data_IF_872168060127
#
_entry.id   IF_872168060127
#
_cell.length_a   1.000
_cell.length_b   1.000
_cell.length_c   1.000
_cell.angle_alpha   90.00
_cell.angle_beta   90.00
_cell.angle_gamma   90.00
#
_symmetry.space_group_name_H-M   'P 1'
#
loop_
_entity.id
_entity.type
_entity.pdbx_description
1 polymer ?
#
# COMPACT_ATOMS: atom_id res chain seq x y z
N UNK A 1 14.81 -7.74 -6.51
CA UNK A 1 15.04 -7.61 -5.28
C UNK A 1 13.59 -7.80 -4.97
N UNK A 2 13.35 -9.20 -3.91
CA UNK A 2 12.07 -9.38 -3.35
C UNK A 2 11.90 -9.08 -1.78
N UNK A 3 10.86 -8.51 -1.16
CA UNK A 3 10.63 -8.42 -0.24
C UNK A 3 9.33 -8.92 0.56
N UNK A 4 9.44 -9.61 1.73
CA UNK A 4 8.24 -9.69 2.15
C UNK A 4 8.17 -10.09 3.84
N UNK A 5 7.17 -9.42 4.51
CA UNK A 5 7.09 -9.35 5.87
C UNK A 5 6.55 -10.68 6.26
N UNK A 6 7.34 -11.20 7.34
CA UNK A 6 6.57 -12.36 8.13
C UNK A 6 5.71 -12.48 9.51
N UNK A 7 6.70 -11.85 9.96
CA UNK A 7 5.77 -11.34 11.46
C UNK A 7 6.34 -9.96 11.97
N UNK A 8 5.12 -9.22 12.85
CA UNK A 8 5.65 -8.54 13.77
C UNK A 8 5.09 -8.28 14.97
N UNK A 9 5.87 -7.71 15.72
CA UNK A 9 5.91 -7.80 16.90
C UNK A 9 5.77 -6.33 17.97
N UNK A 10 4.59 -6.42 18.70
CA UNK A 10 4.52 -4.49 19.15
C UNK A 10 4.21 -5.17 21.04
N UNK A 11 5.28 -4.36 21.51
CA UNK A 11 5.14 -4.43 22.80
C UNK A 11 5.07 -2.84 23.37
N UNK A 12 3.84 -2.50 24.28
CA UNK A 12 3.45 -1.03 25.00
C UNK A 12 3.60 -0.15 24.00
N UNK A 13 3.19 -0.09 23.20
CA UNK A 13 2.90 0.54 21.52
C UNK A 13 1.13 1.15 21.44
N UNK A 14 1.16 2.34 21.76
CA UNK A 14 -0.23 3.01 21.66
C UNK A 14 -1.10 2.15 22.76
N UNK A 15 -2.25 1.69 22.09
CA UNK A 15 -3.21 0.67 23.02
C UNK A 15 -2.67 -0.70 23.04
N UNK A 16 -1.58 -1.44 22.32
CA UNK A 16 -1.03 -2.85 22.47
C UNK A 16 -0.21 -2.55 23.62
N UNK A 17 -0.53 -3.30 24.77
CA UNK A 17 0.59 -4.09 25.82
C UNK A 17 1.16 -5.14 25.13
N UNK A 18 0.87 -5.91 24.47
CA UNK A 18 1.36 -7.06 23.60
C UNK A 18 0.59 -7.13 22.54
N UNK A 19 0.69 -7.21 21.17
CA UNK A 19 0.40 -7.54 20.34
C UNK A 19 1.59 -8.87 19.06
N UNK A 20 1.05 -10.01 18.91
CA UNK A 20 2.09 -10.38 17.64
C UNK A 20 1.55 -11.00 16.40
N UNK A 21 1.62 -10.46 15.16
CA UNK A 21 0.60 -10.69 14.44
C UNK A 21 1.95 -11.21 12.72
N UNK A 22 1.48 -12.66 12.82
CA UNK A 22 2.14 -12.89 11.69
C UNK A 22 1.09 -12.60 10.33
N UNK A 23 1.92 -12.43 9.38
CA UNK A 23 1.28 -12.41 7.95
C UNK A 23 1.24 -13.40 6.75
N UNK A 24 0.31 -13.79 6.34
CA UNK A 24 0.14 -14.36 5.31
C UNK A 24 0.70 -13.39 3.77
N UNK A 25 1.38 -14.49 2.85
CA UNK A 25 1.95 -13.58 1.97
C UNK A 25 1.55 -12.95 0.69
N UNK A 26 0.45 -12.62 0.95
CA UNK A 26 -0.26 -11.54 -0.36
C UNK A 26 -1.17 -10.61 0.40
N UNK A 27 -2.43 -10.75 1.07
CA UNK A 27 -3.16 -10.36 1.97
C UNK A 27 -3.62 -10.33 3.44
N UNK A 28 -3.06 -9.28 3.88
CA UNK A 28 -3.78 -9.21 5.31
C UNK A 28 -4.42 -7.87 5.69
N UNK A 29 -6.28 -8.76 5.83
CA UNK A 29 -7.22 -7.81 6.00
C UNK A 29 -7.43 -7.61 7.60
N UNK A 30 -7.27 -6.65 8.04
CA UNK A 30 -7.65 -5.97 9.92
C UNK A 30 -8.89 -5.34 10.11
N UNK A 31 -9.64 -6.26 10.41
CA UNK A 31 -10.95 -5.58 10.51
C UNK A 31 -11.62 -5.39 12.10
N UNK A 32 -12.25 -4.58 12.42
CA UNK A 32 -12.55 -4.15 13.53
C UNK A 32 -13.71 -2.75 13.53
N UNK A 33 -13.97 -2.66 14.77
CA UNK A 33 -14.74 -1.35 14.93
C UNK A 33 -13.87 -0.46 15.13
N UNK A 34 -14.72 1.52 15.06
CA UNK A 34 -13.32 2.83 15.40
C UNK A 34 -12.91 2.55 16.46
N UNK A 35 -11.33 2.69 16.77
CA UNK A 35 -10.49 2.60 17.44
C UNK A 35 -9.93 1.28 18.01
N UNK A 36 -10.36 0.40 17.24
CA UNK A 36 -9.94 -0.91 17.23
C UNK A 36 -8.13 -1.30 17.85
N UNK A 37 -7.39 -0.35 17.01
CA UNK A 37 -6.04 -0.51 16.85
C UNK A 37 -5.50 -0.89 15.20
N UNK A 38 -6.47 -1.64 14.81
CA UNK A 38 -5.98 -1.58 12.77
C UNK A 38 -4.62 -0.49 12.58
N UNK A 39 -5.28 1.06 12.23
CA UNK A 39 -4.29 1.85 11.68
C UNK A 39 -2.95 1.49 12.83
N UNK A 40 -3.15 1.24 13.86
CA UNK A 40 -1.77 1.06 14.57
C UNK A 40 -0.70 -0.19 14.23
N UNK A 41 -1.47 -0.84 13.66
CA UNK A 41 -0.40 -2.24 12.95
C UNK A 41 0.13 -1.79 11.58
N UNK A 42 -1.02 -0.75 10.70
CA UNK A 42 -0.30 -0.03 9.60
C UNK A 42 0.85 0.66 10.46
N UNK A 43 0.99 1.71 10.79
CA UNK A 43 1.50 2.69 11.88
C UNK A 43 2.58 2.51 11.77
N UNK A 44 2.49 0.96 12.44
CA UNK A 44 4.02 -0.37 13.55
C UNK A 44 4.74 -0.03 11.95
N UNK A 45 3.93 -1.06 11.21
CA UNK A 45 4.87 -1.68 9.60
C UNK A 45 5.46 -0.21 9.09
N UNK A 46 5.08 0.69 9.26
CA UNK A 46 5.02 1.60 8.32
C UNK A 46 6.70 2.43 8.58
N UNK A 47 6.14 2.10 10.23
CA UNK A 47 7.65 2.59 10.71
C UNK A 47 9.23 1.45 10.52
N UNK A 48 8.77 0.52 10.46
CA UNK A 48 9.86 -0.51 10.48
C UNK A 48 10.16 -0.21 8.74
N UNK A 49 9.15 -0.57 8.01
CA UNK A 49 9.95 -0.03 6.37
C UNK A 49 10.51 0.95 5.96
N UNK A 50 10.13 1.86 7.19
CA UNK A 50 10.57 3.08 6.88
C UNK A 50 12.57 2.98 6.74
N UNK A 51 12.77 2.55 7.48
CA UNK A 51 14.15 2.09 7.75
C UNK A 51 14.71 1.29 6.52
N UNK A 52 13.78 0.47 6.19
CA UNK A 52 14.23 -0.11 4.74
C UNK A 52 14.48 0.41 3.60
N UNK A 53 13.84 1.33 3.44
CA UNK A 53 13.63 2.27 2.32
C UNK A 53 14.75 3.21 2.52
N UNK A 54 14.98 3.78 3.73
CA UNK A 54 15.98 5.18 4.18
C UNK A 54 17.46 4.44 4.15
N UNK A 55 17.69 3.13 4.31
CA UNK A 55 18.82 2.33 4.32
C UNK A 55 19.18 2.18 2.57
N UNK A 56 17.82 1.30 1.76
CA UNK A 56 18.44 1.57 0.63
C UNK A 56 18.64 2.91 -0.56
N UNK A 57 17.92 4.17 0.36
CA UNK A 57 18.54 5.26 -0.45
C UNK A 57 19.50 5.61 0.04
N UNK A 58 20.18 5.48 0.99
CA UNK A 58 21.68 5.79 1.76
C UNK A 58 22.48 5.17 0.63
N UNK A 59 23.36 5.61 -0.05
CA UNK A 59 24.90 4.82 -0.51
C UNK A 59 25.53 3.95 0.65
N UNK A 60 25.83 4.54 1.87
CA UNK A 60 26.24 3.99 2.77
C UNK A 60 25.57 2.93 3.61
N UNK A 61 24.18 2.69 3.51
CA UNK A 61 23.27 2.39 4.44
C UNK A 61 23.19 2.84 5.25
N UNK A 62 22.87 4.10 5.51
CA UNK A 62 23.11 5.02 7.33
C UNK A 62 21.76 5.69 7.69
N UNK A 63 20.86 5.80 6.03
CA UNK A 63 19.67 6.31 5.92
C UNK A 63 19.21 5.89 7.35
N UNK A 64 18.47 7.07 8.53
CA UNK A 64 17.19 7.11 9.33
C UNK A 64 16.19 6.94 8.88
N UNK A 65 15.40 5.73 9.43
CA UNK A 65 13.67 5.82 9.07
C UNK A 65 12.95 6.24 10.09
N UNK A 66 12.05 5.80 10.46
CA UNK A 66 10.54 6.86 11.34
C UNK A 66 11.19 6.12 12.96
N UNK A 67 11.41 6.81 13.91
CA UNK A 67 11.13 6.36 15.35
C UNK A 67 10.00 6.10 15.85
N UNK A 68 9.95 5.24 17.42
CA UNK A 68 8.65 5.53 18.18
C UNK A 68 8.97 6.84 18.91
N UNK A 69 7.82 7.77 18.37
CA UNK A 69 7.47 8.57 19.34
C UNK A 69 7.22 8.62 20.14
N UNK A 70 7.72 9.23 21.44
CA UNK A 70 7.36 9.41 22.74
C UNK A 70 6.13 8.94 23.43
N UNK A 71 5.10 9.82 23.14
CA UNK A 71 3.61 10.09 22.75
C UNK A 71 2.88 8.25 22.63
N UNK A 72 3.43 7.72 21.70
CA UNK A 72 3.11 6.49 21.47
C UNK A 72 3.13 5.57 22.24
N UNK A 73 4.26 5.46 23.14
CA UNK A 73 4.19 4.84 24.45
C UNK A 73 3.44 4.47 25.50
N UNK A 74 2.54 3.17 25.65
CA UNK A 74 1.58 3.46 26.39
C UNK A 74 1.54 4.07 28.01
N UNK A 75 0.70 4.55 28.02
CA UNK A 75 0.57 5.31 29.14
C UNK A 75 1.44 4.92 30.66
N UNK A 76 1.04 3.53 31.01
CA UNK A 76 1.56 3.04 32.16
C UNK A 76 2.79 2.62 31.56
N UNK A 77 3.44 2.38 30.68
CA UNK A 77 4.97 1.79 30.40
C UNK A 77 5.94 3.38 30.44
N UNK A 78 7.29 2.49 30.70
CA UNK A 78 8.31 3.32 30.95
C UNK A 78 9.30 3.43 29.02
N UNK A 79 8.64 2.28 28.18
CA UNK A 79 8.97 2.40 26.98
C UNK A 79 8.29 1.43 25.88
N UNK A 80 8.28 1.74 24.70
CA UNK A 80 7.72 0.64 23.58
C UNK A 80 8.45 0.26 22.69
N UNK A 81 8.70 -1.28 22.45
CA UNK A 81 9.14 -1.86 21.35
C UNK A 81 8.39 -2.10 19.74
N UNK A 82 8.64 -2.77 19.00
CA UNK A 82 8.26 -2.89 17.47
C UNK A 82 9.39 -3.69 17.22
N UNK A 83 8.92 -4.92 16.68
CA UNK A 83 10.51 -5.97 15.70
C UNK A 83 9.35 -6.24 14.96
N UNK A 84 9.92 -6.30 13.89
CA UNK A 84 9.47 -7.60 12.73
C UNK A 84 10.55 -8.42 12.04
N UNK A 85 9.78 -9.33 11.46
CA UNK A 85 10.67 -10.37 10.60
C UNK A 85 10.44 -9.98 9.21
N UNK A 86 10.99 -10.09 8.52
CA UNK A 86 11.29 -10.43 6.94
C UNK A 86 11.95 -11.20 6.34
N UNK A 87 11.60 -11.46 4.92
CA UNK A 87 12.45 -12.22 4.05
C UNK A 87 12.78 -11.17 2.63
N UNK A 88 14.05 -11.16 2.46
CA UNK A 88 14.57 -10.68 1.79
C UNK A 88 15.50 -11.14 0.36
N UNK A 89 15.36 -11.57 -0.47
CA UNK A 89 15.58 -12.39 -1.58
C UNK A 89 16.36 -13.75 -0.85
N UNK A 90 15.42 -14.15 -0.23
CA UNK A 90 15.52 -15.83 0.34
C UNK A 90 16.14 -15.62 1.95
N UNK A 91 16.33 -14.76 2.45
CA UNK A 91 17.33 -14.08 3.60
C UNK A 91 16.36 -13.75 4.78
N UNK A 92 16.16 -14.44 5.61
CA UNK A 92 15.06 -14.19 6.83
C UNK A 92 16.44 -13.10 7.69
N UNK A 93 15.50 -11.54 8.10
CA UNK A 93 16.00 -11.29 8.52
C UNK A 93 14.90 -10.62 9.59
N UNK A 94 15.91 -9.73 10.71
CA UNK A 94 14.95 -9.11 12.00
C UNK A 94 15.52 -8.09 12.27
N UNK A 95 14.58 -7.11 12.81
CA UNK A 95 15.12 -5.79 13.60
C UNK A 95 13.84 -5.34 14.36
N UNK A 96 14.22 -5.02 14.90
CA UNK A 96 14.08 -3.95 15.98
C UNK A 96 13.59 -2.53 16.58
N UNK A 97 12.62 -1.84 16.46
CA UNK A 97 12.51 -0.47 17.40
C UNK A 97 12.25 -0.36 18.72
N UNK A 98 13.46 -0.24 19.54
CA UNK A 98 12.70 0.35 20.93
C UNK A 98 12.76 1.77 21.45
N UNK A 99 12.04 2.33 21.95
CA UNK A 99 12.31 3.60 22.63
C UNK A 99 11.66 3.73 24.28
N UNK A 100 12.79 4.43 24.99
CA UNK A 100 12.46 4.66 26.42
C UNK A 100 11.68 6.38 26.33
N UNK A 101 10.78 6.45 27.48
CA UNK A 101 10.36 7.40 27.90
C UNK A 101 11.23 8.52 28.52
N UNK A 102 11.13 10.40 28.62
CA UNK A 102 11.92 10.48 29.23
C UNK A 102 11.87 10.47 30.72
N UNK A 103 12.54 10.12 31.80
CA UNK A 103 12.80 9.81 33.13
C UNK A 103 12.42 8.44 33.35
N UNK A 104 11.79 7.62 32.47
CA UNK A 104 11.59 5.99 32.57
C UNK A 104 12.85 5.72 32.86
N UNK A 105 12.30 4.45 33.25
CA UNK A 105 13.24 3.23 34.37
C UNK A 105 13.65 2.36 32.85
N UNK A 106 14.84 2.54 32.34
CA UNK A 106 15.57 1.37 31.25
C UNK A 106 15.13 0.35 31.38
N UNK A 107 14.09 -0.30 31.06
CA UNK A 107 14.13 -1.90 30.56
C UNK A 107 15.17 -2.89 30.06
N UNK A 108 16.15 -2.03 29.51
CA UNK A 108 17.32 -2.42 28.55
C UNK A 108 17.17 -3.21 27.07
N UNK A 109 15.78 -3.17 26.57
CA UNK A 109 15.55 -3.24 25.35
C UNK A 109 16.17 -1.85 25.04
N UNK A 110 16.47 -2.53 23.06
CA UNK A 110 17.44 -1.03 22.37
C UNK A 110 16.84 -1.64 21.36
N UNK A 111 16.90 -0.06 20.21
CA UNK A 111 16.95 -0.74 18.85
C UNK A 111 18.05 -1.77 18.29
N UNK A 112 17.70 -2.57 17.34
CA UNK A 112 18.53 -3.36 16.79
C UNK A 112 18.30 -3.32 15.23
N UNK A 113 19.13 -2.95 14.20
CA UNK A 113 19.08 -3.10 12.86
C UNK A 113 20.33 -3.43 12.49
N UNK A 114 20.86 -3.88 12.82
CA UNK A 114 22.23 -4.72 12.56
C UNK A 114 21.95 -6.34 11.20
N UNK A 115 21.26 -6.50 11.14
CA UNK A 115 20.56 -7.54 10.76
C UNK A 115 20.10 -6.98 9.50
N UNK A 116 19.38 -5.56 9.90
CA UNK A 116 19.03 -5.23 8.27
C UNK A 116 20.13 -4.46 7.17
N UNK A 117 20.82 -3.43 8.02
CA UNK A 117 22.22 -3.10 7.95
C UNK A 117 22.77 -3.85 7.15
N UNK A 118 23.26 -4.31 7.43
CA UNK A 118 24.73 -5.50 6.91
C UNK A 118 23.88 -6.10 5.96
N UNK A 119 22.70 -6.51 5.62
CA UNK A 119 22.27 -7.08 4.38
C UNK A 119 22.25 -5.96 3.59
N UNK A 120 21.81 -5.12 3.64
CA UNK A 120 21.55 -3.82 2.68
C UNK A 120 23.10 -3.72 1.50
N UNK A 121 23.71 -3.76 3.22
CA UNK A 121 25.53 -3.14 2.69
C UNK A 121 25.75 -3.76 2.13
N UNK A 122 25.29 -5.54 1.99
CA UNK A 122 26.05 -6.68 0.88
C UNK A 122 25.29 -6.50 -0.75
N UNK A 123 24.02 -5.94 -0.54
CA UNK A 123 23.13 -6.04 -1.57
C UNK A 123 24.03 -4.55 -2.63
N UNK A 124 24.39 -3.81 -1.75
CA UNK A 124 24.79 -2.31 -2.00
C UNK A 124 26.49 -2.51 -2.85
N UNK A 125 27.16 -3.28 -1.99
CA UNK A 125 28.57 -3.86 -2.57
C UNK A 125 28.54 -4.55 -3.65
N UNK A 126 27.45 -5.42 -3.85
CA UNK A 126 27.28 -6.31 -4.88
C UNK A 126 26.68 -5.59 -6.72
N UNK A 127 26.45 -4.59 -6.22
CA UNK A 127 25.45 -3.52 -7.13
C UNK A 127 23.98 -3.54 -7.08
N UNK A 128 23.78 -2.08 -7.12
CA UNK A 128 21.73 -2.15 -7.01
C UNK A 128 21.48 -3.16 -8.19
N UNK A 129 20.70 -3.80 -7.42
CA UNK A 129 19.36 -4.90 -8.30
C UNK A 129 19.03 -4.01 -9.19
N UNK A 130 18.64 -4.74 -10.74
CA UNK A 130 17.65 -4.04 -11.55
C UNK A 130 16.17 -4.02 -11.27
N UNK A 131 15.74 -4.37 -9.87
CA UNK A 131 14.17 -4.19 -9.54
C UNK A 131 14.69 -4.57 -8.45
N UNK A 132 13.88 -3.46 -7.60
CA UNK A 132 13.14 -2.98 -6.23
C UNK A 132 11.83 -3.58 -6.19
N UNK A 133 12.18 -4.02 -4.47
CA UNK A 133 10.29 -4.03 -4.01
C UNK A 133 9.89 -2.62 -4.17
N UNK A 134 8.76 -3.10 -4.49
CA UNK A 134 7.61 -1.59 -3.99
C UNK A 134 7.28 -1.32 -2.49
N UNK A 135 7.33 -0.27 -1.66
CA UNK A 135 6.65 -0.29 -0.32
C UNK A 135 6.47 0.94 -0.86
N UNK A 136 4.98 1.33 0.49
CA UNK A 136 3.60 2.42 0.09
C UNK A 136 2.84 2.38 0.83
N UNK A 137 2.56 3.03 1.85
CA UNK A 137 1.20 3.80 2.71
C UNK A 137 0.44 4.60 2.36
N UNK A 138 -0.56 4.26 1.95
CA UNK A 138 -2.00 4.97 1.80
C UNK A 138 -2.85 5.15 3.26
N UNK A 139 -2.30 5.90 4.30
CA UNK A 139 -3.77 6.61 4.99
C UNK A 139 -5.05 6.62 4.41
N UNK A 140 -5.85 7.16 5.90
CA UNK A 140 -7.39 7.66 5.23
C UNK A 140 -7.16 9.34 4.30
N UNK A 141 -6.12 10.11 4.53
CA UNK A 141 -6.03 10.83 4.38
C UNK A 141 -5.18 10.91 2.53
N UNK A 142 -5.49 9.84 1.73
CA UNK A 142 -4.63 9.74 0.76
C UNK A 142 -5.05 10.58 -0.50
N UNK A 143 -6.11 10.90 -0.42
CA UNK A 143 -6.84 11.61 -1.67
C UNK A 143 -6.41 13.31 -1.95
N UNK A 144 -5.51 13.41 -1.87
CA UNK A 144 -5.07 15.16 -2.33
C UNK A 144 -4.82 15.34 -3.69
N UNK A 145 -5.44 15.51 -4.20
CA UNK A 145 -5.67 16.32 -5.64
C UNK A 145 -4.95 17.41 -5.75
N UNK A 146 -3.42 17.84 -5.62
CA UNK A 146 -2.96 18.60 -6.63
C UNK A 146 -2.90 18.96 -7.57
N UNK A 147 -3.12 19.20 -8.64
CA UNK A 147 -2.48 19.45 -10.18
C UNK A 147 -2.12 20.95 -10.19
N UNK A 148 -1.01 20.33 -10.11
CA UNK A 148 -0.20 21.36 -10.57
C UNK A 148 -0.10 22.59 -11.82
N UNK A 149 -0.65 24.09 -11.30
CA UNK A 149 -1.09 24.66 -12.67
C UNK A 149 0.43 25.44 -13.73
N UNK A 150 1.41 25.09 -13.09
CA UNK A 150 3.16 25.40 -13.35
C UNK A 150 3.87 23.93 -12.58
N UNK A 151 4.47 23.66 -13.17
CA UNK A 151 5.69 22.86 -13.05
C UNK A 151 6.93 23.65 -13.10
N UNK A 152 7.70 24.03 -11.55
CA UNK A 152 8.79 24.88 -11.11
C UNK A 152 10.04 24.02 -11.42
N UNK A 153 9.69 22.73 -11.03
CA UNK A 153 10.87 21.90 -10.72
C UNK A 153 11.40 20.43 -11.57
N UNK A 154 11.97 20.41 -12.13
CA UNK A 154 12.36 18.67 -12.90
C UNK A 154 12.71 17.50 -11.97
N UNK A 155 11.32 16.95 -11.59
CA UNK A 155 11.95 15.42 -10.95
C UNK A 155 12.70 14.76 -11.81
N UNK A 156 14.17 14.20 -11.42
CA UNK A 156 14.39 12.65 -12.03
C UNK A 156 14.30 11.70 -11.84
N UNK A 157 13.43 10.89 -11.86
CA UNK A 157 12.66 9.52 -12.28
C UNK A 157 13.69 8.66 -12.39
N UNK A 158 14.16 8.38 -11.68
CA UNK A 158 14.97 7.20 -11.46
C UNK A 158 14.30 5.95 -10.50
N UNK A 159 15.11 4.87 -10.43
CA UNK A 159 14.57 3.44 -10.08
C UNK A 159 14.15 3.76 -8.57
N UNK A 160 15.29 4.56 -7.97
CA UNK A 160 14.91 4.63 -6.30
C UNK A 160 14.37 5.53 -5.66
N UNK A 161 13.72 6.12 -7.09
CA UNK A 161 12.37 7.36 -6.57
C UNK A 161 11.19 6.21 -6.36
N UNK A 162 11.06 5.29 -6.94
CA UNK A 162 9.88 4.75 -6.16
C UNK A 162 9.87 4.46 -5.11
N UNK A 163 11.09 5.33 -3.90
CA UNK A 163 10.68 5.31 -2.61
C UNK A 163 10.27 6.37 -1.89
N UNK A 164 9.99 7.57 -2.90
CA UNK A 164 9.52 8.88 -2.55
C UNK A 164 8.54 9.07 -2.34
N UNK A 165 8.02 10.04 -0.85
CA UNK A 165 7.22 9.69 0.06
C UNK A 165 6.57 8.49 0.16
N UNK A 166 7.11 7.63 0.20
CA UNK A 166 6.69 6.10 0.51
C UNK A 166 5.74 5.75 1.46
N UNK A 167 6.27 6.72 2.63
CA UNK A 167 5.54 6.66 3.72
C UNK A 167 4.91 7.87 4.33
N UNK A 168 4.41 8.55 3.36
CA UNK A 168 4.03 9.84 3.66
C UNK A 168 2.20 10.09 3.68
N UNK A 169 1.78 8.89 3.85
CA UNK A 169 0.39 8.37 4.17
C UNK A 169 -0.55 8.93 2.96
N UNK A 170 0.07 9.43 1.84
CA UNK A 170 -0.78 9.88 0.58
C UNK A 170 -0.58 9.44 -0.69
N UNK A 171 -1.52 9.35 -1.11
CA UNK A 171 -0.98 9.51 -2.55
C UNK A 171 -0.14 10.46 -3.82
N UNK A 172 0.57 10.85 -3.71
CA UNK A 172 1.78 11.44 -4.38
C UNK A 172 0.86 12.47 -5.34
N UNK A 173 -0.71 12.96 -6.05
CA UNK A 173 -0.88 12.64 -6.72
C UNK A 173 0.24 13.87 -7.82
N UNK A 174 0.52 14.74 -7.41
CA UNK A 174 1.60 16.13 -7.74
C UNK A 174 2.74 15.11 -8.80
N UNK A 175 3.33 14.44 -7.73
CA UNK A 175 4.53 13.26 -8.51
C UNK A 175 3.88 12.52 -9.33
N UNK A 176 2.54 12.30 -9.41
CA UNK A 176 1.83 11.16 -10.67
C UNK A 176 1.95 12.11 -11.65
N UNK A 177 1.12 13.05 -11.25
CA UNK A 177 0.78 14.17 -12.62
C UNK A 177 2.29 14.28 -13.67
N UNK A 178 3.39 14.92 -13.14
CA UNK A 178 4.42 15.33 -13.64
C UNK A 178 5.23 14.06 -14.33
N UNK A 179 5.03 13.16 -13.53
CA UNK A 179 5.96 11.65 -14.06
C UNK A 179 5.22 11.49 -15.37
N UNK A 180 3.50 11.21 -15.28
CA UNK A 180 2.41 11.12 -16.59
C UNK A 180 2.69 11.74 -17.78
N UNK A 181 2.86 13.33 -16.93
CA UNK A 181 3.14 13.74 -18.40
C UNK A 181 4.76 13.74 -18.97
N UNK A 182 5.83 13.48 -18.52
CA UNK A 182 7.42 13.51 -18.57
C UNK A 182 6.60 11.94 -19.75
N UNK A 183 6.49 11.03 -19.00
CA UNK A 183 6.11 9.85 -20.02
C UNK A 183 5.22 10.01 -21.24
N UNK A 184 4.56 10.53 -21.63
CA UNK A 184 3.88 10.92 -22.18
C UNK A 184 4.31 11.52 -23.28
N UNK A 185 5.20 12.74 -22.99
CA UNK A 185 6.45 13.70 -23.70
C UNK A 185 6.70 12.40 -24.68
N UNK A 186 7.67 11.72 -24.00
CA UNK A 186 8.71 10.54 -24.28
C UNK A 186 8.02 9.98 -25.28
N UNK A 187 6.66 9.08 -24.79
CA UNK A 187 6.62 7.91 -25.97
C UNK A 187 5.76 9.01 -27.45
N UNK A 188 5.66 10.24 -27.29
CA UNK A 188 5.24 11.37 -28.42
C UNK A 188 6.20 11.12 -29.07
N UNK A 189 7.81 11.49 -28.47
CA UNK A 189 8.78 12.08 -29.21
C UNK A 189 9.40 10.55 -29.87
N UNK A 190 9.39 8.85 -29.25
CA UNK A 190 9.67 8.28 -30.16
C UNK A 190 8.47 8.02 -30.89
N UNK A 191 7.40 8.20 -31.41
CA UNK A 191 6.51 7.68 -32.23
C UNK A 191 6.58 8.52 -33.43
N UNK A 192 6.75 9.95 -33.27
CA UNK A 192 7.43 10.98 -34.02
C UNK A 192 8.40 10.58 -34.87
N UNK A 193 9.89 10.41 -34.04
CA UNK A 193 10.92 9.79 -34.40
C UNK A 193 11.08 8.68 -35.28
N UNK A 194 9.98 7.44 -35.27
CA UNK A 194 9.61 6.36 -35.68
C UNK A 194 8.88 7.15 -37.44
N UNK A 195 7.75 7.63 -37.26
CA UNK A 195 7.66 7.80 -38.24
C UNK A 195 8.17 8.73 -39.02
N UNK A 196 9.47 9.59 -38.64
CA UNK A 196 9.96 10.02 -39.69
C UNK A 196 11.47 9.16 -40.37
N UNK A 197 10.91 7.83 -39.86
CA UNK A 197 12.25 6.95 -39.84
C UNK A 197 11.74 6.02 -40.83
N UNK A 198 10.29 6.08 -41.04
CA UNK A 198 9.41 5.13 -41.52
C UNK A 198 9.22 3.68 -41.31
N UNK A 199 9.78 3.62 -40.08
CA UNK A 199 9.38 2.35 -38.43
C UNK A 199 7.92 2.21 -37.82
N UNK A 200 7.12 1.68 -38.37
CA UNK A 200 6.44 1.48 -36.89
C UNK A 200 6.68 1.48 -35.62
N UNK A 201 6.27 2.59 -34.67
CA UNK A 201 6.37 2.07 -33.55
C UNK A 201 5.95 1.33 -33.00
N UNK A 202 7.01 0.86 -32.09
CA UNK A 202 7.01 -0.83 -31.39
C UNK A 202 5.76 -0.44 -30.30
N UNK A 203 5.13 -2.24 -30.38
CA UNK A 203 3.95 -2.08 -29.75
C UNK A 203 5.27 -2.38 -28.31
N UNK A 204 6.30 -2.19 -27.79
CA UNK A 204 6.81 -2.19 -26.43
C UNK A 204 5.99 -1.76 -24.91
N UNK A 205 6.12 -2.57 -24.31
CA UNK A 205 5.05 -2.25 -22.88
C UNK A 205 5.84 -0.90 -22.33
N UNK A 206 5.70 0.30 -22.38
CA UNK A 206 6.16 1.46 -21.93
C UNK A 206 5.67 1.54 -20.17
N UNK A 207 6.11 2.17 -19.68
CA UNK A 207 6.26 2.29 -18.22
C UNK A 207 4.86 3.02 -18.01
N UNK A 208 4.57 3.94 -19.17
CA UNK A 208 3.31 4.46 -19.14
C UNK A 208 1.92 3.74 -19.48
N UNK A 209 1.99 2.89 -20.18
CA UNK A 209 1.02 1.59 -20.96
C UNK A 209 0.99 0.41 -19.46
N UNK A 210 1.64 0.31 -18.30
CA UNK A 210 2.10 -0.11 -17.24
C UNK A 210 0.56 0.57 -16.07
N UNK A 211 0.69 2.08 -16.54
CA UNK A 211 -0.11 2.62 -15.45
C UNK A 211 -2.08 2.82 -15.66
N UNK A 212 -1.70 3.12 -17.34
CA UNK A 212 -2.81 3.05 -18.17
C UNK A 212 -3.38 1.34 -17.98
N UNK A 213 -2.83 0.66 -17.99
CA UNK A 213 -3.24 -0.74 -17.79
C UNK A 213 -4.00 -1.48 -16.48
N UNK A 214 -3.00 -0.74 -15.64
CA UNK A 214 -3.58 -0.75 -14.61
C UNK A 214 -5.01 0.09 -13.52
N UNK A 215 -5.29 1.24 -13.97
CA UNK A 215 -6.22 2.07 -13.91
C UNK A 215 -7.05 1.44 -14.63
N UNK A 216 -7.61 0.86 -16.26
CA UNK A 216 -8.08 0.42 -16.83
C UNK A 216 -8.55 -0.45 -15.88
N UNK A 217 -7.41 -1.35 -15.12
CA UNK A 217 -8.23 -2.43 -14.61
C UNK A 217 -9.50 -2.19 -13.32
N UNK A 218 -8.95 -1.06 -12.64
CA UNK A 218 -9.84 -0.38 -11.42
C UNK A 218 -10.71 0.41 -11.92
N UNK A 219 -11.04 1.21 -12.93
CA UNK A 219 -11.65 2.11 -13.38
C UNK A 219 -11.72 1.66 -14.82
N UNK A 220 -12.72 0.95 -15.16
CA UNK A 220 -12.46 0.23 -16.81
C UNK A 220 -13.61 1.15 -17.66
N UNK A 221 -14.68 1.93 -17.13
CA UNK A 221 -15.23 2.88 -17.99
C UNK A 221 -14.67 4.35 -18.52
N UNK A 222 -13.09 4.14 -17.66
CA UNK A 222 -12.49 5.42 -18.23
C UNK A 222 -10.97 5.10 -18.98
N UNK A 223 -11.28 5.47 -19.91
CA UNK A 223 -10.36 5.52 -21.54
C UNK A 223 -9.80 7.05 -21.64
N UNK A 224 -8.55 6.42 -22.23
CA UNK A 224 -7.64 7.43 -23.04
C UNK A 224 -7.07 8.24 -22.09
N UNK A 225 -6.56 8.44 -21.31
CA UNK A 225 -5.70 8.98 -20.18
C UNK A 225 -4.29 9.98 -21.09
N UNK A 226 -4.18 11.31 -20.93
CA UNK A 226 -3.86 12.23 -21.54
C UNK A 226 -3.85 13.21 -21.04
N UNK A 227 -2.55 14.34 -20.64
CA UNK A 227 -2.29 15.17 -20.11
C UNK A 227 -2.45 16.50 -21.58
N UNK A 228 -3.46 17.22 -21.37
CA UNK A 228 -3.65 18.40 -22.43
C UNK A 228 -2.56 19.50 -21.94
N UNK A 229 -1.73 19.90 -23.19
CA UNK A 229 -0.40 21.00 -22.55
C UNK A 229 -1.13 22.83 -22.41
N UNK A 230 -1.87 22.97 -22.81
CA UNK A 230 -2.78 24.31 -22.85
C UNK A 230 -4.73 24.21 -22.55
N UNK A 231 -5.14 24.27 -21.84
CA UNK A 231 -4.46 24.80 -20.67
C UNK A 231 -4.06 23.20 -20.03
N UNK A 232 -2.94 22.93 -18.66
CA UNK A 232 -2.20 22.31 -18.50
C UNK A 232 -3.70 21.67 -17.36
N UNK A 233 -3.61 20.05 -17.79
CA UNK A 233 -4.63 19.44 -16.75
C UNK A 233 -4.22 17.78 -17.50
N UNK A 234 -5.25 16.86 -16.68
CA UNK A 234 -5.09 15.69 -17.37
C UNK A 234 -6.83 14.92 -17.63
N UNK A 235 -6.16 14.62 -18.69
CA UNK A 235 -7.90 14.25 -19.24
C UNK A 235 -8.02 13.10 -19.26
N UNK A 236 -9.34 12.53 -19.15
CA UNK A 236 -10.08 10.91 -19.26
C UNK A 236 -11.07 11.29 -20.03
N UNK A 237 -11.59 10.03 -20.87
CA UNK A 237 -12.93 9.85 -21.24
C UNK A 237 -13.64 8.60 -20.46
N UNK A 238 -15.23 9.33 -20.22
CA UNK A 238 -15.89 8.20 -19.77
C UNK A 238 -17.23 8.21 -20.57
N UNK A 239 -17.33 7.07 -20.98
CA UNK A 239 -18.29 7.17 -22.22
C UNK A 239 -17.78 7.56 -23.44
N UNK A 240 -18.88 8.61 -23.98
CA UNK A 240 -18.56 9.62 -24.74
C UNK A 240 -18.28 10.98 -24.04
N UNK A 241 -18.08 11.53 -23.09
CA UNK A 241 -17.55 12.59 -22.32
C UNK A 241 -16.05 13.04 -21.86
N UNK A 242 -15.61 13.49 -22.25
CA UNK A 242 -13.98 14.01 -22.28
C UNK A 242 -14.26 14.96 -20.73
N UNK A 243 -13.81 14.47 -19.69
CA UNK A 243 -13.56 15.27 -18.48
C UNK A 243 -12.29 15.71 -18.17
N UNK A 244 -11.87 16.57 -17.33
CA UNK A 244 -11.07 17.25 -16.76
C UNK A 244 -11.19 16.09 -15.05
N UNK A 245 -9.74 15.28 -14.98
CA UNK A 245 -9.62 14.44 -13.58
C UNK A 245 -10.28 15.44 -12.30
N UNK A 246 -10.31 16.58 -12.06
CA UNK A 246 -10.91 17.50 -11.45
C UNK A 246 -12.57 17.49 -11.22
N UNK A 247 -13.38 17.50 -12.51
CA UNK A 247 -14.38 17.22 -12.85
C UNK A 247 -15.03 15.63 -12.10
N UNK A 248 -13.91 14.56 -11.77
CA UNK A 248 -14.32 13.48 -11.09
C UNK A 248 -15.16 13.37 -9.65
N UNK A 249 -15.83 12.58 -9.65
CA UNK A 249 -16.42 12.65 -7.72
C UNK A 249 -15.06 12.30 -6.89
N UNK A 250 -15.29 12.51 -5.83
CA UNK A 250 -14.44 12.23 -4.54
C UNK A 250 -13.70 10.55 -4.51
N UNK A 251 -14.71 10.02 -4.85
CA UNK A 251 -13.81 8.05 -4.78
C UNK A 251 -13.61 7.77 -6.08
N UNK A 252 -13.89 8.72 -7.19
CA UNK A 252 -13.00 8.08 -8.42
C UNK A 252 -11.40 8.81 -8.29
N UNK A 253 -11.46 9.81 -7.74
CA UNK A 253 -10.65 10.81 -7.68
C UNK A 253 -9.29 9.73 -6.51
N UNK A 254 -9.77 9.80 -5.34
CA UNK A 254 -9.22 8.70 -4.96
C UNK A 254 -8.59 7.26 -5.21
N UNK A 255 -9.35 6.57 -5.98
CA UNK A 255 -9.14 5.10 -6.42
C UNK A 255 -8.05 5.33 -7.72
N UNK A 256 -7.76 6.82 -8.42
CA UNK A 256 -7.12 6.62 -9.10
C UNK A 256 -6.13 6.97 -9.28
N UNK A 257 -5.99 8.70 -8.01
CA UNK A 257 -4.56 8.74 -6.96
C UNK A 257 -3.98 7.30 -6.79
N UNK A 258 -4.25 6.47 -5.83
CA UNK A 258 -3.72 5.45 -5.19
C UNK A 258 -3.13 4.83 -6.76
N UNK A 259 -4.33 3.95 -7.19
CA UNK A 259 -3.73 3.19 -8.29
C UNK A 259 -2.78 3.63 -8.94
N UNK A 260 -3.01 5.06 -9.49
CA UNK A 260 -1.99 5.37 -10.48
C UNK A 260 -0.78 5.81 -9.45
N UNK A 261 -0.80 6.10 -8.28
CA UNK A 261 1.05 6.16 -8.01
C UNK A 261 1.10 4.89 -7.49
N UNK A 262 0.79 3.57 -7.30
CA UNK A 262 0.94 2.44 -7.16
C UNK A 262 1.39 2.04 -8.51
N UNK A 263 0.95 2.30 -9.28
CA UNK A 263 1.30 1.60 -10.67
C UNK A 263 2.79 2.47 -11.01
N UNK A 264 2.57 3.49 -10.94
CA UNK A 264 3.80 4.11 -11.13
C UNK A 264 5.38 4.23 -10.40
N UNK A 265 5.36 3.47 -9.03
CA UNK A 265 5.84 2.88 -8.61
C UNK A 265 6.37 1.65 -9.05
N UNK A 266 5.56 0.71 -9.25
CA UNK A 266 5.56 -0.02 -9.87
C UNK A 266 6.61 -0.44 -11.06
N UNK A 267 6.20 0.49 -12.05
CA UNK A 267 7.00 0.89 -13.23
C UNK A 267 8.64 1.14 -13.17
N UNK A 268 8.75 2.39 -12.09
CA UNK A 268 9.89 2.70 -11.78
C UNK A 268 10.95 1.97 -11.12
N UNK A 269 10.24 1.05 -10.26
CA UNK A 269 10.77 -0.17 -9.40
C UNK A 269 11.45 -1.30 -10.06
N UNK A 270 10.85 -1.31 -11.66
CA UNK A 270 10.48 -2.65 -12.38
C UNK A 270 11.25 -2.24 -14.31
N UNK A 271 12.18 -1.42 -14.42
CA UNK A 271 12.02 -1.07 -15.32
C UNK A 271 12.53 -2.34 -16.88
N UNK A 272 12.18 -2.07 -17.42
CA UNK A 272 12.59 -3.32 -18.39
C UNK A 272 11.93 -4.94 -18.34
N UNK A 273 10.98 -4.68 -17.65
CA UNK A 273 10.52 -5.84 -17.55
C UNK A 273 9.59 -6.04 -18.06
N UNK A 274 8.78 -7.13 -19.07
CA UNK A 274 7.80 -6.85 -19.71
C UNK A 274 6.62 -7.19 -19.12
N UNK A 275 6.24 -7.35 -17.89
CA UNK A 275 5.24 -6.45 -16.70
C UNK A 275 5.89 -6.24 -15.61
N UNK A 276 5.72 -5.17 -15.62
CA UNK A 276 6.08 -4.11 -14.61
C UNK A 276 5.40 -4.30 -13.19
N UNK A 277 3.74 -4.79 -13.20
CA UNK A 277 2.84 -5.12 -12.26
C UNK A 277 3.11 -6.50 -11.55
N UNK A 278 4.28 -7.75 -12.25
CA UNK A 278 4.47 -9.00 -11.11
C UNK A 278 5.63 -8.27 -10.54
N UNK A 279 6.37 -6.81 -10.15
CA UNK A 279 6.98 -6.69 -9.44
C UNK A 279 6.67 -6.97 -8.00
N UNK A 280 7.58 -7.33 -6.97
CA UNK A 280 7.48 -7.64 -5.63
C UNK A 280 6.94 -5.78 -5.21
N UNK A 281 6.61 -6.15 -3.86
CA UNK A 281 7.03 -5.30 -2.59
C UNK A 281 5.78 -5.37 -1.13
N UNK A 282 5.80 -4.81 -0.60
CA UNK A 282 4.50 -4.50 0.60
C UNK A 282 3.96 -3.43 0.52
N UNK A 283 2.54 -2.73 0.78
CA UNK A 283 1.71 -1.99 0.61
C UNK A 283 0.71 -2.27 1.49
N UNK A 284 0.39 -0.98 2.17
CA UNK A 284 -0.47 -0.77 3.46
C UNK A 284 -1.45 0.20 3.00
N UNK A 285 -2.68 0.30 3.20
CA UNK A 285 -3.86 0.88 2.71
C UNK A 285 -4.79 0.55 4.26
N UNK A 286 -5.18 1.99 4.56
CA UNK A 286 -5.80 2.42 5.74
C UNK A 286 -7.52 2.50 5.55
N UNK A 287 -8.27 1.79 5.76
CA UNK A 287 -9.69 2.08 5.33
C UNK A 287 -9.93 1.99 3.62
N UNK A 288 -9.13 1.09 3.46
CA UNK A 288 -9.69 0.25 1.80
C UNK A 288 -10.98 0.96 1.20
N UNK A 289 -12.09 0.59 1.46
CA UNK A 289 -13.75 1.15 1.24
C UNK A 289 -13.57 2.75 1.60
N UNK A 290 -12.97 3.71 1.84
CA UNK A 290 -13.01 5.10 2.14
C UNK A 290 -12.97 5.67 0.77
N UNK A 291 -14.09 6.44 0.58
CA UNK A 291 -14.95 7.07 -0.42
C UNK A 291 -15.26 6.17 -1.77
N UNK A 292 -15.21 4.99 -1.63
CA UNK A 292 -15.39 3.92 -2.80
C UNK A 292 -17.12 4.13 -2.98
N UNK A 293 -17.80 3.95 -4.10
CA UNK A 293 -18.95 4.05 -4.03
C UNK A 293 -18.95 1.93 -3.82
N UNK A 294 -20.26 1.19 -3.31
CA UNK A 294 -20.51 -0.12 -2.85
C UNK A 294 -19.80 -0.91 -4.01
N UNK A 295 -20.19 -0.41 -5.41
CA UNK A 295 -19.50 -1.07 -5.99
C UNK A 295 -18.12 -1.45 -7.02
N UNK A 296 -17.35 -0.39 -6.31
CA UNK A 296 -16.09 -0.44 -6.18
C UNK A 296 -15.23 -1.51 -4.50
N UNK A 297 -16.22 -1.12 -3.30
CA UNK A 297 -16.08 -1.66 -2.59
C UNK A 297 -15.93 -3.31 -2.58
N UNK A 298 -16.42 -4.05 -3.21
CA UNK A 298 -16.85 -5.33 -3.63
C UNK A 298 -15.56 -5.66 -4.75
N UNK A 299 -15.26 -4.92 -5.36
CA UNK A 299 -13.88 -5.21 -6.08
C UNK A 299 -12.64 -4.48 -6.21
N UNK A 300 -12.07 -3.90 -5.20
CA UNK A 300 -11.38 -3.43 -4.87
C UNK A 300 -9.78 -4.54 -4.40
N UNK A 301 -10.46 -5.26 -3.69
CA UNK A 301 -9.61 -6.42 -3.29
C UNK A 301 -8.77 -6.92 -3.94
N UNK A 302 -10.06 -8.20 -5.06
CA UNK A 302 -9.91 -9.01 -5.85
C UNK A 302 -8.95 -8.07 -7.32
N UNK A 303 -8.67 -6.67 -7.29
CA UNK A 303 -8.38 -6.20 -8.29
C UNK A 303 -7.01 -5.91 -7.99
N UNK A 304 -7.22 -5.45 -6.90
CA UNK A 304 -4.93 -5.33 -6.15
C UNK A 304 -4.55 -6.87 -5.81
N UNK A 305 -4.91 -7.81 -6.22
CA UNK A 305 -4.47 -9.27 -6.17
C UNK A 305 -4.35 -9.45 -7.60
N UNK A 306 -5.39 -9.28 -8.61
CA UNK A 306 -4.86 -9.36 -9.98
C UNK A 306 -4.09 -8.80 -10.31
N UNK A 307 -4.08 -7.09 -10.39
CA UNK A 307 -3.34 -6.36 -11.02
C UNK A 307 -1.58 -6.38 -10.64
N UNK A 308 -1.51 -6.84 -9.31
CA UNK A 308 -0.05 -6.71 -8.56
C UNK A 308 -0.06 -7.83 -8.23
N UNK A 309 0.27 -9.27 -8.41
CA UNK A 309 0.20 -10.49 -8.29
C UNK A 309 1.19 -10.66 -7.02
N UNK A 310 2.52 -10.44 -7.23
CA UNK A 310 3.25 -10.54 -5.56
C UNK A 310 3.47 -9.32 -4.94
N UNK A 311 2.73 -8.50 -5.18
CA UNK A 311 2.61 -7.62 -3.52
C UNK A 311 1.79 -7.89 -2.23
N UNK A 312 2.30 -7.86 -1.66
CA UNK A 312 1.63 -8.36 -0.10
C UNK A 312 1.22 -7.26 0.24
N UNK A 313 -0.01 -6.94 0.48
CA UNK A 313 -1.02 -5.70 1.30
C UNK A 313 -1.13 -6.28 2.67
N UNK A 314 -1.73 -4.96 3.43
CA UNK A 314 -1.83 -5.09 4.72
C UNK A 314 -3.07 -4.09 4.27
N UNK A 315 -4.21 -4.36 4.66
CA UNK A 315 -4.91 -3.66 4.33
C UNK A 315 -5.88 -3.34 6.10
N UNK A 316 -6.41 -2.28 6.04
CA UNK A 316 -7.92 -2.35 7.02
C UNK A 316 -9.16 -1.83 6.28
N UNK A 317 -10.55 -2.41 6.82
CA UNK A 317 -11.12 -2.41 6.31
C UNK A 317 -12.42 -2.28 7.59
N UNK A 318 -13.91 -1.57 7.50
CA UNK A 318 -15.02 -1.78 8.63
C UNK A 318 -15.92 -2.12 7.89
N UNK A 319 -15.77 -2.20 6.13
CA UNK A 319 -17.17 -2.76 5.38
C UNK A 319 -17.06 -3.88 5.31
N UNK A 320 -18.50 -4.67 5.65
CA UNK A 320 -18.77 -5.64 5.42
C UNK A 320 -19.23 -6.14 3.79
N UNK A 321 -19.15 -5.19 3.03
CA UNK A 321 -19.32 -5.37 1.30
C UNK A 321 -17.77 -6.17 1.32
N UNK A 322 -16.63 -5.24 1.72
CA UNK A 322 -15.59 -5.81 1.03
C UNK A 322 -15.33 -7.17 1.75
N UNK A 323 -16.02 -7.56 3.06
CA UNK A 323 -15.12 -9.07 3.07
C UNK A 323 -16.14 -9.89 2.58
N UNK A 324 -17.46 -9.33 2.50
CA UNK A 324 -18.56 -10.72 1.71
C UNK A 324 -17.66 -10.73 0.42
N UNK A 325 -17.22 -9.81 -0.08
CA UNK A 325 -17.07 -10.41 -1.35
C UNK A 325 -15.50 -11.09 -1.42
N UNK A 326 -14.77 -10.43 -0.15
CA UNK A 326 -13.56 -11.58 -0.31
C UNK A 326 -13.81 -13.05 0.27
N UNK A 327 -14.63 -13.21 0.79
CA UNK A 327 -15.11 -15.04 0.96
C UNK A 327 -15.76 -15.51 0.20
N UNK A 328 -16.64 -14.69 -0.22
CA UNK A 328 -16.49 -15.06 -2.36
C UNK A 328 -15.32 -15.73 -3.03
N UNK A 329 -14.58 -14.86 -2.93
CA UNK A 329 -13.34 -15.28 -3.37
C UNK A 329 -12.61 -16.15 -2.95
N UNK A 330 -12.54 -16.59 -1.61
CA UNK A 330 -11.65 -17.63 -1.03
C UNK A 330 -12.82 -18.69 -1.14
N UNK A 331 -13.66 -18.77 -1.44
CA UNK A 331 -14.66 -20.04 -2.00
C UNK A 331 -14.32 -20.44 -2.99
N UNK A 332 -14.36 -19.47 -4.06
CA UNK A 332 -13.83 -19.95 -5.59
C UNK A 332 -12.50 -20.69 -5.25
N UNK A 333 -11.52 -20.21 -4.84
CA UNK A 333 -10.35 -20.70 -4.53
C UNK A 333 -10.50 -22.08 -3.54
N UNK A 334 -10.66 -21.84 -2.80
CA UNK A 334 -11.27 -23.19 -2.62
C UNK A 334 -11.88 -24.83 -3.01
N UNK A 335 -12.72 -24.26 -4.22
CA UNK A 335 -13.38 -24.92 -4.95
C UNK A 335 -12.72 -25.52 -5.87
N UNK A 336 -11.47 -24.45 -6.00
CA UNK A 336 -10.87 -24.65 -7.89
C UNK A 336 -9.95 -25.97 -7.06
N UNK A 337 -9.87 -26.20 -5.87
CA UNK A 337 -8.58 -27.53 -5.07
C UNK A 337 -7.31 -26.67 -4.94
N UNK A 338 -7.24 -25.21 -4.93
CA UNK A 338 -6.21 -24.40 -4.06
C UNK A 338 -6.39 -24.44 -2.99
N UNK A 339 -5.76 -25.55 -2.47
CA UNK A 339 -5.91 -25.79 -0.43
C UNK A 339 -5.30 -24.43 -0.11
N UNK A 340 -6.12 -24.27 1.36
CA UNK A 340 -5.36 -22.81 2.06
C UNK A 340 -4.52 -22.50 2.21
N UNK A 341 -3.63 -22.28 1.22
CA UNK A 341 -2.20 -21.96 1.26
C UNK A 341 -2.50 -20.20 2.03
N UNK A 342 -1.11 -20.07 3.06
CA UNK A 342 -1.25 -18.85 4.18
C UNK A 342 -1.22 -17.85 3.24
N UNK A 343 -1.75 -17.59 1.92
CA UNK A 343 -1.79 -16.17 1.05
C UNK A 343 -2.92 -15.12 1.52
N UNK A 344 -3.51 -15.43 2.12
CA UNK A 344 -4.67 -14.41 2.63
C UNK A 344 -4.64 -15.18 4.40
N UNK A 345 -5.05 -13.71 5.03
CA UNK A 345 -5.41 -13.87 6.52
C UNK A 345 -6.69 -12.23 6.60
N UNK A 346 -7.20 -12.56 7.36
CA UNK A 346 -8.25 -12.00 7.66
C UNK A 346 -8.64 -12.06 9.29
N UNK A 347 -7.89 -10.90 9.96
CA UNK A 347 -7.63 -10.88 11.64
C UNK A 347 -8.54 -9.94 12.06
N UNK A 348 -9.80 -9.59 13.10
CA UNK A 348 -10.33 -9.50 13.69
C UNK A 348 -9.75 -8.71 14.75
N UNK A 349 -9.86 -7.47 15.20
CA UNK A 349 -9.44 -7.04 16.21
C UNK A 349 -10.32 -6.74 17.14
N UNK A 350 -10.03 -7.15 18.29
CA UNK A 350 -11.20 -6.75 19.73
C UNK A 350 -10.28 -6.54 21.15
N UNK A 351 -10.39 -5.59 21.70
CA UNK A 351 -10.19 -5.55 23.17
C UNK A 351 -8.51 -5.72 23.22
N UNK A 352 -7.98 -4.95 22.28
CA UNK A 352 -6.17 -5.04 21.92
C UNK A 352 -6.13 -6.57 21.64
N UNK A 353 -6.88 -7.49 21.27
CA UNK A 353 -6.10 -9.05 20.72
C UNK A 353 -6.56 -8.71 19.30
N UNK A 354 -5.75 -9.84 18.65
CA UNK A 354 -6.17 -9.89 17.72
C UNK A 354 -6.51 -11.96 17.30
N UNK A 355 -7.30 -12.20 16.38
CA UNK A 355 -7.70 -13.78 15.75
C UNK A 355 -7.80 -13.55 14.66
N UNK A 356 -7.48 -14.55 13.64
CA UNK A 356 -7.75 -14.95 12.99
C UNK A 356 -9.51 -15.21 12.28
N UNK A 357 -9.88 -14.73 11.44
CA UNK A 357 -11.37 -14.54 11.57
C UNK A 357 -11.70 -15.86 10.35
N UNK A 358 -10.85 -16.45 9.57
CA UNK A 358 -10.48 -17.72 8.92
C UNK A 358 -10.59 -19.16 9.77
N UNK A 359 -11.70 -19.89 9.11
CA UNK A 359 -12.16 -21.29 9.48
C UNK A 359 -10.59 -22.12 8.95
N UNK A 360 -10.08 -23.07 10.37
CA UNK A 360 -8.49 -23.52 9.84
C UNK A 360 -8.58 -24.34 8.85
N UNK A 361 -10.12 -25.66 8.83
CA UNK A 361 -10.14 -26.03 7.79
C UNK A 361 -10.45 -26.20 6.74
N UNK A 362 -11.46 -24.86 6.40
CA UNK A 362 -12.04 -24.77 5.05
C UNK A 362 -11.11 -22.99 4.74
N UNK A 363 -10.45 -22.38 5.01
CA UNK A 363 -9.61 -21.49 4.72
C UNK A 363 -11.03 -19.77 4.46
N UNK A 364 -12.29 -20.44 4.76
CA UNK A 364 -13.46 -19.37 4.80
C UNK A 364 -13.54 -18.52 6.00
N UNK A 365 -14.14 -17.41 5.90
CA UNK A 365 -14.63 -16.45 6.63
C UNK A 365 -15.46 -16.67 7.73
N UNK A 366 -15.46 -17.11 8.81
CA UNK A 366 -16.42 -17.82 10.26
C UNK A 366 -17.53 -17.04 10.17
N UNK A 367 -19.05 -17.27 10.06
CA UNK A 367 -20.09 -16.91 9.76
C UNK A 367 -20.55 -16.02 10.86
N UNK A 368 -20.22 -16.44 12.19
CA UNK A 368 -20.26 -15.69 13.45
C UNK A 368 -19.51 -14.00 13.60
N UNK A 369 -18.49 -14.25 13.06
CA UNK A 369 -17.42 -12.73 12.91
C UNK A 369 -17.61 -12.14 12.00
N UNK A 370 -18.67 -11.87 10.93
CA UNK A 370 -19.16 -11.36 9.95
C UNK A 370 -20.33 -11.02 10.23
N UNK A 371 -21.31 -11.58 11.30
CA UNK A 371 -22.55 -10.76 11.94
C UNK A 371 -21.89 -10.18 12.55
N UNK A 372 -21.14 -10.19 13.26
CA UNK A 372 -20.47 -9.66 14.79
C UNK A 372 -20.26 -8.24 14.24
N UNK A 373 -19.38 -8.18 13.28
CA UNK A 373 -18.55 -6.93 12.27
C UNK A 373 -19.78 -6.01 11.94
N UNK A 374 -21.15 -6.93 10.71
CA UNK A 374 -22.03 -6.25 10.91
C UNK A 374 -22.90 -5.64 11.87
N UNK A 375 -22.84 -6.48 12.46
CA UNK A 375 -23.78 -5.63 13.95
C UNK A 375 -23.36 -4.87 14.76
N UNK A 376 -21.41 -4.44 14.60
CA UNK A 376 -21.10 -3.46 15.13
C UNK A 376 -20.95 -2.55 14.46
N UNK A 377 -21.21 -2.15 13.21
CA UNK A 377 -21.29 -1.01 12.16
C UNK A 377 -22.68 -0.42 12.32
N UNK A 378 -23.66 -1.05 12.56
CA UNK A 378 -24.98 -1.04 13.03
C UNK A 378 -25.16 -0.15 14.36
N UNK A 379 -24.59 -0.91 15.38
CA UNK A 379 -24.59 -0.27 16.51
C UNK A 379 -24.43 1.42 16.77
N UNK A 380 -22.91 1.00 16.25
CA UNK A 380 -22.16 2.32 15.82
C UNK A 380 -22.80 3.49 15.14
N UNK A 381 -23.78 3.42 14.30
CA UNK A 381 -24.67 3.90 13.44
C UNK A 381 -25.41 4.52 14.21
N UNK A 382 -26.04 3.52 14.90
CA UNK A 382 -27.34 3.81 15.68
C UNK A 382 -26.84 4.84 16.97
N UNK A 383 -26.14 4.85 17.79
CA UNK A 383 -25.20 5.59 18.50
C UNK A 383 -24.72 6.96 17.93
N UNK A 384 -24.37 7.23 16.40
CA UNK A 384 -24.62 8.15 15.98
C UNK A 384 -25.96 8.98 15.64
N UNK A 385 -26.41 8.39 15.31
CA UNK A 385 -28.06 9.11 15.10
C UNK A 385 -28.51 9.38 16.57
N UNK A 386 -28.19 8.58 18.15
CA UNK A 386 -29.03 9.24 18.57
C UNK A 386 -27.87 10.49 19.36
N UNK A 387 -26.76 10.35 19.08
CA UNK A 387 -25.89 11.60 19.57
C UNK A 387 -26.05 12.61 18.66
N UNK A 388 -26.78 12.47 17.50
CA UNK A 388 -26.57 13.79 16.50
C UNK A 388 -28.19 14.76 16.00
N UNK A 389 -29.33 13.92 16.85
CA UNK A 389 -30.28 14.27 17.38
C UNK A 389 -30.36 14.85 18.60
N UNK A 390 -29.63 15.23 19.28
CA UNK A 390 -29.85 16.28 20.63
C UNK A 390 -29.39 17.10 20.51
#
# INVERSE_FOLDING_TARGET
>A
MNLRINTLSIRNFRRFEKLDVPFASRLNVFVGINGAGKSTILDASAKMLSWVVRRMASPQATGAGENIPERDIQNRADSASIEMAAEMDGVSLKWMLAKTRSGGKPDGVKSDLKELTDHIKEIRQAGLPASFPILADYTVNRAVLDVPLRIRTHHKFDTLSTYDNAFSGTANFRTFFEWFREREDLENEQKIDAWEHGHSAGTEETELSVVKQALAAFLPEFRGWRVRRSPLRLEVRKGTELLDIRQLSDGEKSLMAMIGDLARRMALANPGKADARAGSGVVLIDEVELHLHPAWQRTVLPCLLKTFPNVQFLVTTHSPLVLAQLNTALYRQHSAGEGPGREIDVFGLRDGRIASMLDPETGLLMAGEMDEVANAVDDEFNRLLENGLA
#
